data_IF_365759143734
#
_entry.id   IF_365759143734
#
_cell.length_a   1.000
_cell.length_b   1.000
_cell.length_c   1.000
_cell.angle_alpha   90.00
_cell.angle_beta   90.00
_cell.angle_gamma   90.00
#
_symmetry.space_group_name_H-M   'P 1'
#
loop_
_entity.id
_entity.type
_entity.pdbx_description
1 polymer ?
2 polymer ?
3 water ?
#
# COMPACT_ATOMS: atom_id res chain seq x y z
N UNK A 16 16.41 -0.18 25.71
CA UNK A 16 17.50 0.48 24.93
C UNK A 16 17.93 -0.36 23.71
N UNK A 17 17.04 -1.24 23.25
CA UNK A 17 17.31 -2.07 22.06
C UNK A 17 16.05 -2.31 21.23
N UNK A 18 16.21 -2.98 20.08
CA UNK A 18 15.19 -3.06 19.03
C UNK A 18 13.81 -3.45 19.53
N UNK A 19 12.85 -2.55 19.30
CA UNK A 19 11.50 -2.67 19.83
C UNK A 19 10.69 -3.71 19.08
N UNK A 20 10.66 -3.62 17.76
CA UNK A 20 10.00 -4.62 16.92
C UNK A 20 10.70 -5.99 16.96
N UNK A 21 11.98 -5.98 17.33
CA UNK A 21 12.80 -7.21 17.39
C UNK A 21 12.01 -8.46 17.83
N UNK A 22 11.19 -8.30 18.85
CA UNK A 22 10.45 -9.43 19.42
C UNK A 22 8.96 -9.45 19.02
N UNK A 23 8.61 -8.73 17.96
CA UNK A 23 7.21 -8.64 17.50
C UNK A 23 6.92 -9.57 16.34
N UNK A 24 5.73 -10.21 16.34
CA UNK A 24 5.39 -11.05 15.20
C UNK A 24 5.23 -10.19 13.96
N UNK A 25 5.77 -10.66 12.83
CA UNK A 25 5.76 -9.91 11.59
C UNK A 25 4.36 -9.49 11.18
N UNK A 26 3.40 -10.39 11.38
CA UNK A 26 2.01 -10.08 11.14
C UNK A 26 1.56 -8.76 11.77
N UNK A 27 2.03 -8.48 12.98
CA UNK A 27 1.54 -7.30 13.69
C UNK A 27 2.37 -6.06 13.37
N UNK A 28 3.58 -6.27 12.89
CA UNK A 28 4.37 -5.15 12.37
C UNK A 28 3.74 -4.62 11.09
N UNK A 29 3.25 -5.52 10.26
CA UNK A 29 2.57 -5.16 9.02
C UNK A 29 1.32 -4.38 9.34
N UNK A 30 0.58 -4.84 10.34
CA UNK A 30 -0.61 -4.15 10.73
C UNK A 30 -0.31 -2.72 11.12
N UNK A 31 0.77 -2.51 11.87
CA UNK A 31 1.19 -1.17 12.24
C UNK A 31 1.55 -0.37 10.99
N UNK A 32 2.18 -1.04 10.04
CA UNK A 32 2.59 -0.40 8.79
C UNK A 32 1.39 -0.11 7.91
N UNK A 33 0.33 -0.87 8.08
CA UNK A 33 -0.88 -0.68 7.32
C UNK A 33 -1.50 0.66 7.57
N UNK A 34 -1.14 1.31 8.64
CA UNK A 34 -1.67 2.65 8.95
C UNK A 34 -0.87 3.77 8.27
N UNK A 35 0.28 3.43 7.72
CA UNK A 35 1.13 4.41 7.10
C UNK A 35 0.88 4.52 5.58
N UNK A 36 0.99 5.74 5.07
CA UNK A 36 0.91 5.98 3.64
C UNK A 36 2.29 5.94 2.97
N UNK A 37 2.30 5.77 1.65
CA UNK A 37 3.54 5.50 0.91
C UNK A 37 4.77 6.34 1.29
N UNK A 38 4.60 7.66 1.47
CA UNK A 38 5.73 8.52 1.84
C UNK A 38 6.41 8.01 3.09
N UNK A 39 5.62 7.70 4.11
CA UNK A 39 6.13 7.26 5.39
C UNK A 39 6.71 5.85 5.30
N UNK A 40 6.00 4.93 4.62
CA UNK A 40 6.50 3.56 4.44
C UNK A 40 7.87 3.61 3.79
N UNK A 41 8.01 4.46 2.76
CA UNK A 41 9.29 4.71 2.09
C UNK A 41 10.41 5.04 3.09
N UNK A 42 10.13 5.98 3.99
CA UNK A 42 11.11 6.42 4.96
C UNK A 42 11.58 5.28 5.86
N UNK A 43 10.63 4.50 6.39
CA UNK A 43 10.98 3.38 7.25
C UNK A 43 11.50 2.18 6.45
N UNK A 44 11.23 2.18 5.15
CA UNK A 44 11.71 1.09 4.31
C UNK A 44 13.22 1.14 4.20
N UNK A 45 13.82 2.28 4.57
CA UNK A 45 15.26 2.40 4.48
C UNK A 45 15.98 2.53 5.83
N UNK A 46 15.39 1.89 6.84
CA UNK A 46 16.04 1.81 8.14
C UNK A 46 16.95 0.58 8.25
N UNK A 47 16.62 -0.46 7.46
CA UNK A 47 17.30 -1.76 7.49
C UNK A 47 16.67 -2.71 6.46
N UNK A 48 17.36 -3.79 6.11
CA UNK A 48 16.81 -4.80 5.19
C UNK A 48 15.46 -5.36 5.67
N UNK A 49 15.38 -5.60 6.98
CA UNK A 49 14.19 -6.12 7.63
C UNK A 49 12.97 -5.28 7.24
N UNK A 50 13.02 -3.98 7.55
CA UNK A 50 11.89 -3.09 7.25
C UNK A 50 11.73 -2.80 5.78
N UNK A 51 12.81 -2.95 5.02
CA UNK A 51 12.77 -2.83 3.58
C UNK A 51 11.84 -3.84 2.93
N UNK A 52 11.96 -5.10 3.35
CA UNK A 52 11.10 -6.17 2.84
C UNK A 52 9.66 -5.96 3.28
N UNK A 53 9.48 -5.61 4.55
CA UNK A 53 8.16 -5.49 5.16
C UNK A 53 7.32 -4.28 4.74
N UNK A 54 7.98 -3.18 4.38
CA UNK A 54 7.27 -1.94 4.02
C UNK A 54 6.86 -2.00 2.55
N UNK A 55 7.63 -2.79 1.78
CA UNK A 55 7.34 -3.04 0.39
C UNK A 55 6.42 -4.24 0.24
N UNK A 56 5.59 -4.46 1.27
CA UNK A 56 4.66 -5.56 1.27
C UNK A 56 3.66 -5.39 0.14
N UNK A 57 3.53 -6.47 -0.63
CA UNK A 57 2.55 -6.60 -1.69
C UNK A 57 1.18 -5.93 -1.36
N UNK A 58 0.74 -6.06 -0.12
CA UNK A 58 -0.57 -5.54 0.32
C UNK A 58 -0.57 -4.06 0.73
N UNK A 59 0.61 -3.45 0.84
CA UNK A 59 0.71 -2.06 1.29
C UNK A 59 0.90 -1.05 0.16
N UNK A 60 0.52 0.19 0.46
CA UNK A 60 0.49 1.32 -0.49
C UNK A 60 1.83 1.67 -1.15
N UNK A 61 2.94 1.39 -0.48
CA UNK A 61 4.24 1.68 -1.10
C UNK A 61 4.49 0.81 -2.34
N UNK A 62 4.30 -0.50 -2.20
CA UNK A 62 4.41 -1.41 -3.32
C UNK A 62 3.37 -1.10 -4.38
N UNK A 63 2.12 -0.91 -3.97
CA UNK A 63 1.03 -0.57 -4.90
C UNK A 63 1.24 0.68 -5.75
N UNK A 64 1.62 1.79 -5.12
CA UNK A 64 1.81 3.04 -5.86
C UNK A 64 3.08 3.02 -6.70
N UNK A 65 4.09 2.31 -6.22
CA UNK A 65 5.30 2.10 -6.99
C UNK A 65 5.03 1.37 -8.30
N UNK A 66 3.97 0.57 -8.35
CA UNK A 66 3.60 -0.05 -9.62
C UNK A 66 3.05 1.00 -10.56
N UNK A 67 2.05 1.76 -10.11
CA UNK A 67 1.44 2.76 -10.98
C UNK A 67 2.48 3.79 -11.44
N UNK A 68 3.55 3.94 -10.66
CA UNK A 68 4.63 4.81 -11.02
C UNK A 68 5.49 4.19 -12.10
N UNK A 69 5.86 2.93 -11.93
CA UNK A 69 6.67 2.23 -12.93
C UNK A 69 5.90 2.19 -14.25
N UNK A 70 4.62 1.84 -14.14
CA UNK A 70 3.69 1.84 -15.26
C UNK A 70 3.65 3.21 -15.96
N UNK A 71 3.66 4.28 -15.16
CA UNK A 71 3.59 5.63 -15.71
C UNK A 71 4.81 6.05 -16.49
N UNK A 72 5.98 5.63 -16.03
CA UNK A 72 7.21 5.96 -16.74
C UNK A 72 7.24 5.22 -18.07
N UNK A 73 6.88 3.94 -18.00
CA UNK A 73 6.77 3.09 -19.16
C UNK A 73 5.76 3.65 -20.18
N UNK A 74 4.62 4.14 -19.69
CA UNK A 74 3.65 4.76 -20.58
C UNK A 74 4.22 5.94 -21.34
N UNK A 75 4.85 6.86 -20.62
CA UNK A 75 5.51 7.99 -21.25
C UNK A 75 6.46 7.54 -22.35
N UNK A 76 7.30 6.54 -22.08
CA UNK A 76 8.24 6.06 -23.08
C UNK A 76 7.55 5.42 -24.27
N UNK A 77 6.52 4.62 -23.97
CA UNK A 77 5.73 4.02 -25.05
C UNK A 77 5.14 5.09 -25.99
N UNK A 78 4.65 6.17 -25.41
CA UNK A 78 4.17 7.31 -26.16
C UNK A 78 5.23 7.83 -27.16
N UNK A 79 6.44 8.10 -26.68
CA UNK A 79 7.57 8.52 -27.54
C UNK A 79 8.00 7.50 -28.60
N UNK A 80 8.03 6.23 -28.24
CA UNK A 80 8.45 5.19 -29.19
C UNK A 80 7.41 5.10 -30.30
N UNK A 81 6.15 5.16 -29.91
CA UNK A 81 5.06 5.09 -30.85
C UNK A 81 5.12 6.29 -31.80
N UNK A 82 5.29 7.49 -31.23
CA UNK A 82 5.20 8.71 -32.01
C UNK A 82 6.34 8.77 -33.04
N UNK A 83 7.49 8.19 -32.70
CA UNK A 83 8.65 8.30 -33.56
C UNK A 83 8.80 7.07 -34.47
N UNK A 84 7.72 6.29 -34.58
CA UNK A 84 7.66 5.13 -35.46
C UNK A 84 8.65 4.01 -35.07
N UNK A 85 9.19 4.11 -33.87
CA UNK A 85 10.16 3.15 -33.36
C UNK A 85 9.46 1.83 -32.93
N UNK A 86 8.99 1.09 -33.92
CA UNK A 86 8.16 -0.09 -33.71
C UNK A 86 8.79 -1.15 -32.79
N UNK A 87 10.09 -1.36 -32.98
CA UNK A 87 10.85 -2.34 -32.21
C UNK A 87 10.90 -1.95 -30.74
N UNK A 88 10.99 -0.65 -30.45
CA UNK A 88 10.98 -0.17 -29.07
C UNK A 88 9.57 -0.29 -28.44
N UNK A 89 8.55 0.09 -29.19
CA UNK A 89 7.17 -0.09 -28.78
C UNK A 89 6.93 -1.54 -28.41
N UNK A 90 7.42 -2.47 -29.23
CA UNK A 90 7.28 -3.90 -28.97
C UNK A 90 7.98 -4.32 -27.67
N UNK A 91 9.16 -3.74 -27.42
CA UNK A 91 9.90 -4.02 -26.16
C UNK A 91 9.06 -3.63 -24.96
N UNK A 92 8.50 -2.43 -24.99
CA UNK A 92 7.75 -1.89 -23.85
C UNK A 92 6.48 -2.66 -23.67
N UNK A 93 5.79 -2.90 -24.77
CA UNK A 93 4.62 -3.73 -24.74
C UNK A 93 4.91 -5.12 -24.15
N UNK A 94 6.04 -5.70 -24.52
CA UNK A 94 6.44 -7.01 -23.95
C UNK A 94 6.58 -7.03 -22.43
N UNK A 95 6.68 -5.84 -21.82
CA UNK A 95 6.75 -5.70 -20.37
C UNK A 95 5.36 -5.61 -19.72
N UNK A 96 4.36 -6.19 -20.37
CA UNK A 96 2.98 -6.20 -19.89
C UNK A 96 2.30 -4.87 -19.62
N UNK A 97 2.16 -4.06 -20.65
CA UNK A 97 1.43 -2.78 -20.58
C UNK A 97 0.24 -2.82 -21.52
N UNK A 98 -0.89 -2.29 -21.09
CA UNK A 98 -2.06 -2.21 -21.94
C UNK A 98 -2.20 -0.82 -22.53
N UNK A 99 -1.92 -0.67 -23.84
CA UNK A 99 -1.90 0.64 -24.50
C UNK A 99 -3.29 1.16 -24.81
N UNK A 100 -4.31 0.34 -24.58
CA UNK A 100 -5.69 0.76 -24.82
C UNK A 100 -6.21 1.52 -23.62
N UNK A 101 -5.62 1.24 -22.46
CA UNK A 101 -6.04 1.80 -21.18
C UNK A 101 -5.43 3.17 -20.90
N UNK A 102 -6.26 4.21 -20.99
CA UNK A 102 -5.82 5.58 -20.74
C UNK A 102 -6.71 6.27 -19.68
N UNK A 103 -6.28 7.43 -19.21
CA UNK A 103 -7.03 8.18 -18.20
C UNK A 103 -6.63 9.65 -18.17
N UNK A 104 -7.10 10.38 -17.16
CA UNK A 104 -6.89 11.83 -17.13
C UNK A 104 -5.43 12.18 -16.98
N UNK A 105 -4.73 11.42 -16.15
CA UNK A 105 -3.32 11.65 -15.91
C UNK A 105 -2.57 11.66 -17.25
N UNK A 106 -2.98 10.78 -18.17
CA UNK A 106 -2.37 10.65 -19.50
C UNK A 106 -3.12 11.44 -20.58
N UNK A 107 -3.93 12.39 -20.13
CA UNK A 107 -4.63 13.32 -21.03
C UNK A 107 -5.61 12.62 -21.96
N UNK A 108 -6.07 11.43 -21.54
CA UNK A 108 -6.90 10.54 -22.36
C UNK A 108 -6.37 10.27 -23.77
N UNK A 109 -5.04 10.27 -23.91
CA UNK A 109 -4.38 9.97 -25.19
C UNK A 109 -3.91 8.52 -25.17
N UNK A 110 -3.67 7.97 -26.35
CA UNK A 110 -3.16 6.60 -26.46
C UNK A 110 -1.96 6.60 -27.36
N UNK A 111 -1.05 5.63 -27.17
CA UNK A 111 0.05 5.49 -28.15
C UNK A 111 -0.42 5.29 -29.60
N UNK A 112 -1.67 4.89 -29.80
CA UNK A 112 -2.22 4.81 -31.16
C UNK A 112 -2.31 6.21 -31.72
N UNK A 113 -2.88 7.11 -30.94
CA UNK A 113 -2.97 8.51 -31.31
C UNK A 113 -1.57 9.12 -31.40
N UNK A 114 -0.65 8.67 -30.54
CA UNK A 114 0.77 9.10 -30.63
C UNK A 114 1.39 8.77 -31.98
N UNK A 115 1.38 7.49 -32.35
CA UNK A 115 1.84 7.06 -33.67
C UNK A 115 1.26 7.93 -34.84
N UNK A 116 -0.05 8.12 -34.84
CA UNK A 116 -0.73 8.85 -35.90
C UNK A 116 -0.19 10.28 -36.03
N UNK A 117 -0.14 11.02 -34.92
CA UNK A 117 0.39 12.38 -34.97
C UNK A 117 1.86 12.42 -35.44
N UNK A 118 2.63 11.39 -35.10
CA UNK A 118 4.02 11.33 -35.49
C UNK A 118 4.28 10.83 -36.90
N UNK A 119 3.23 10.72 -37.71
CA UNK A 119 3.29 10.11 -39.06
C UNK A 119 3.83 8.68 -39.07
N UNK A 120 3.74 7.99 -37.92
CA UNK A 120 4.26 6.63 -37.75
C UNK A 120 3.27 5.54 -38.16
N UNK A 121 2.90 5.55 -39.44
CA UNK A 121 1.76 4.73 -39.92
C UNK A 121 1.97 3.23 -39.87
N UNK A 122 3.21 2.79 -39.78
CA UNK A 122 3.46 1.37 -39.64
C UNK A 122 3.14 0.94 -38.21
N UNK A 123 3.53 1.82 -37.28
CA UNK A 123 3.39 1.58 -35.86
C UNK A 123 1.91 1.66 -35.48
N UNK A 124 1.25 2.64 -36.07
CA UNK A 124 -0.19 2.78 -35.91
C UNK A 124 -0.91 1.56 -36.47
N UNK A 125 -0.44 1.03 -37.59
CA UNK A 125 -1.08 -0.18 -38.12
C UNK A 125 -0.86 -1.35 -37.22
N UNK A 126 0.32 -1.37 -36.62
CA UNK A 126 0.66 -2.44 -35.72
C UNK A 126 -0.30 -2.40 -34.53
N UNK A 127 -0.38 -1.24 -33.90
CA UNK A 127 -1.19 -1.07 -32.70
C UNK A 127 -2.65 -1.30 -32.99
N UNK A 128 -3.14 -0.77 -34.11
CA UNK A 128 -4.54 -0.94 -34.45
C UNK A 128 -4.92 -2.41 -34.64
N UNK A 129 -4.11 -3.14 -35.39
CA UNK A 129 -4.36 -4.54 -35.67
C UNK A 129 -4.14 -5.42 -34.41
N UNK A 130 -3.12 -5.11 -33.62
CA UNK A 130 -2.69 -5.99 -32.54
C UNK A 130 -3.50 -5.81 -31.25
N UNK A 131 -4.24 -4.70 -31.14
CA UNK A 131 -5.02 -4.38 -29.91
C UNK A 131 -6.40 -3.81 -30.24
N UNK A 132 -7.28 -3.74 -29.25
CA UNK A 132 -8.62 -3.23 -29.50
C UNK A 132 -8.75 -1.80 -29.02
N UNK A 133 -8.85 -0.88 -29.98
CA UNK A 133 -8.93 0.54 -29.67
C UNK A 133 -10.28 1.09 -30.12
N UNK A 134 -10.79 2.08 -29.40
CA UNK A 134 -11.94 2.85 -29.83
C UNK A 134 -11.42 3.97 -30.75
N UNK A 135 -11.66 3.85 -32.05
CA UNK A 135 -11.08 4.82 -32.99
C UNK A 135 -11.74 6.18 -32.97
N UNK A 136 -12.90 6.28 -32.34
CA UNK A 136 -13.59 7.57 -32.21
C UNK A 136 -13.41 8.24 -30.88
N UNK A 137 -12.69 7.61 -29.96
CA UNK A 137 -12.53 8.15 -28.62
C UNK A 137 -11.59 9.36 -28.61
N UNK A 138 -12.17 10.51 -28.28
CA UNK A 138 -11.44 11.78 -28.19
C UNK A 138 -10.63 11.85 -26.91
N UNK A 139 -9.44 12.44 -26.98
CA UNK A 139 -8.56 12.60 -25.84
C UNK A 139 -8.97 13.86 -25.04
N UNK A 140 -8.09 14.41 -24.20
CA UNK A 140 -8.41 15.63 -23.46
C UNK A 140 -8.00 16.91 -24.20
N UNK A 141 -7.71 16.76 -25.48
CA UNK A 141 -7.57 17.89 -26.38
C UNK A 141 -8.71 17.86 -27.38
N UNK A 142 -9.53 16.81 -27.30
CA UNK A 142 -10.66 16.60 -28.20
C UNK A 142 -10.26 15.97 -29.52
N UNK A 143 -9.38 14.98 -29.47
CA UNK A 143 -8.94 14.31 -30.69
C UNK A 143 -9.07 12.79 -30.65
N UNK A 144 -9.53 12.21 -31.76
CA UNK A 144 -9.64 10.78 -31.89
C UNK A 144 -8.72 10.29 -32.99
N UNK A 145 -8.39 8.99 -32.97
CA UNK A 145 -7.64 8.43 -34.10
C UNK A 145 -8.23 8.81 -35.46
N UNK A 146 -9.52 8.57 -35.70
CA UNK A 146 -10.19 8.99 -36.93
C UNK A 146 -10.09 10.50 -37.18
N UNK A 147 -10.50 11.31 -36.21
CA UNK A 147 -10.55 12.76 -36.42
C UNK A 147 -9.18 13.35 -36.75
N UNK A 148 -8.15 12.80 -36.15
CA UNK A 148 -6.80 13.28 -36.39
C UNK A 148 -6.32 12.81 -37.75
N UNK A 149 -6.55 11.54 -38.06
CA UNK A 149 -6.20 10.99 -39.36
C UNK A 149 -6.90 11.76 -40.49
N UNK A 150 -8.14 12.18 -40.25
CA UNK A 150 -8.95 12.91 -41.22
C UNK A 150 -8.47 14.33 -41.40
N UNK A 151 -8.18 15.01 -40.29
CA UNK A 151 -7.62 16.35 -40.34
C UNK A 151 -6.24 16.30 -41.00
N UNK A 152 -5.58 15.16 -40.90
CA UNK A 152 -4.28 14.98 -41.55
C UNK A 152 -4.44 14.93 -43.05
N UNK A 153 -5.55 14.34 -43.48
CA UNK A 153 -5.83 14.10 -44.89
C UNK A 153 -6.19 15.40 -45.61
N UNK A 154 -6.84 16.30 -44.88
CA UNK A 154 -7.24 17.62 -45.40
C UNK A 154 -6.08 18.61 -45.46
N UNK A 155 -4.90 18.18 -45.00
CA UNK A 155 -3.73 19.04 -44.88
C UNK A 155 -2.75 18.90 -46.07
N UNK A 156 -2.56 20.00 -46.83
CA UNK A 156 -1.67 20.04 -48.01
C UNK A 156 -0.21 19.64 -47.76
N UNK A 157 0.33 19.98 -46.59
CA UNK A 157 1.73 19.68 -46.26
C UNK A 157 2.04 18.18 -46.11
N UNK A 158 1.03 17.34 -46.28
CA UNK A 158 1.20 15.89 -46.22
C UNK A 158 1.43 15.29 -47.60
N UNK A 159 2.54 14.57 -47.72
CA UNK A 159 2.96 13.94 -48.97
C UNK A 159 1.91 12.94 -49.51
N UNK A 160 2.05 12.52 -50.76
CA UNK A 160 1.05 11.68 -51.44
C UNK A 160 0.90 10.27 -50.85
N UNK A 161 2.01 9.57 -50.66
CA UNK A 161 2.00 8.20 -50.10
C UNK A 161 1.56 8.16 -48.62
N UNK A 162 1.89 9.21 -47.89
CA UNK A 162 1.40 9.39 -46.54
C UNK A 162 -0.10 9.41 -46.57
N UNK A 163 -0.66 10.28 -47.41
CA UNK A 163 -2.10 10.46 -47.48
C UNK A 163 -2.78 9.20 -47.96
N UNK A 164 -2.01 8.27 -48.46
CA UNK A 164 -2.57 7.00 -48.89
C UNK A 164 -2.59 6.05 -47.73
N UNK A 165 -1.46 5.93 -47.04
CA UNK A 165 -1.35 5.05 -45.87
C UNK A 165 -2.50 5.36 -44.92
N UNK A 166 -2.89 6.62 -44.92
CA UNK A 166 -3.91 7.11 -44.04
C UNK A 166 -5.27 6.59 -44.45
N UNK A 167 -5.72 6.93 -45.64
CA UNK A 167 -7.04 6.46 -46.08
C UNK A 167 -7.25 4.99 -45.76
N UNK A 168 -6.20 4.19 -45.95
CA UNK A 168 -6.24 2.77 -45.61
C UNK A 168 -6.60 2.57 -44.15
N UNK A 169 -6.07 3.45 -43.30
CA UNK A 169 -6.27 3.37 -41.87
C UNK A 169 -7.66 3.85 -41.48
N UNK A 170 -8.06 5.00 -42.00
CA UNK A 170 -9.43 5.48 -41.81
C UNK A 170 -10.45 4.40 -42.19
N UNK A 171 -10.30 3.82 -43.38
CA UNK A 171 -11.17 2.73 -43.79
C UNK A 171 -11.10 1.53 -42.85
N UNK A 172 -9.90 1.23 -42.36
CA UNK A 172 -9.74 0.16 -41.39
C UNK A 172 -10.57 0.45 -40.16
N UNK A 173 -10.43 1.65 -39.61
CA UNK A 173 -11.11 1.97 -38.38
C UNK A 173 -12.60 2.19 -38.54
N UNK A 174 -13.03 2.57 -39.73
CA UNK A 174 -14.44 2.87 -39.95
C UNK A 174 -15.24 1.64 -40.34
N UNK A 175 -14.64 0.79 -41.17
CA UNK A 175 -15.39 -0.30 -41.77
C UNK A 175 -15.09 -1.73 -41.28
N UNK A 176 -13.92 -1.98 -40.72
CA UNK A 176 -13.56 -3.35 -40.32
C UNK A 176 -14.35 -3.85 -39.10
N UNK A 177 -14.33 -5.17 -38.90
CA UNK A 177 -15.06 -5.80 -37.79
C UNK A 177 -14.50 -5.42 -36.44
N UNK A 178 -15.28 -5.69 -35.39
CA UNK A 178 -14.83 -5.47 -34.02
C UNK A 178 -15.07 -6.73 -33.19
N UNK A 179 -14.58 -6.75 -31.94
CA UNK A 179 -14.67 -7.90 -31.01
C UNK A 179 -14.10 -9.18 -31.60
N UNK B 2 -20.79 -13.43 37.81
CA UNK B 2 -20.11 -12.52 36.90
C UNK B 2 -18.59 -12.49 37.08
N UNK B 3 -18.11 -12.52 38.31
CA UNK B 3 -16.66 -12.40 38.53
C UNK B 3 -15.84 -13.67 38.27
N UNK B 4 -14.61 -13.50 37.75
CA UNK B 4 -13.58 -14.55 37.70
C UNK B 4 -12.19 -13.96 37.97
N UNK B 5 -11.20 -14.82 38.15
CA UNK B 5 -9.86 -14.32 38.43
C UNK B 5 -8.76 -14.92 37.60
N UNK B 6 -7.84 -14.07 37.19
CA UNK B 6 -6.75 -14.45 36.33
C UNK B 6 -5.48 -14.30 37.13
N UNK B 7 -4.48 -15.08 36.77
CA UNK B 7 -3.18 -15.00 37.40
C UNK B 7 -2.14 -14.70 36.34
N UNK B 8 -1.32 -13.68 36.60
CA UNK B 8 -0.21 -13.35 35.73
C UNK B 8 0.95 -14.34 35.88
N UNK B 9 2.03 -14.11 35.15
CA UNK B 9 3.25 -14.88 35.32
C UNK B 9 3.98 -14.54 36.63
N UNK B 10 3.71 -13.34 37.16
CA UNK B 10 4.24 -12.87 38.43
C UNK B 10 3.78 -13.77 39.56
N UNK B 11 2.63 -14.39 39.38
CA UNK B 11 2.00 -15.16 40.42
C UNK B 11 0.81 -14.42 40.96
N UNK B 12 0.75 -13.12 40.70
CA UNK B 12 -0.29 -12.27 41.25
C UNK B 12 -1.66 -12.52 40.62
N UNK B 13 -2.70 -12.45 41.44
CA UNK B 13 -4.06 -12.79 41.04
C UNK B 13 -4.94 -11.56 40.87
N UNK B 14 -5.62 -11.48 39.74
CA UNK B 14 -6.56 -10.39 39.45
C UNK B 14 -7.96 -10.94 39.31
N UNK B 15 -8.90 -10.37 40.04
CA UNK B 15 -10.29 -10.77 39.97
C UNK B 15 -11.05 -9.77 39.15
N UNK B 16 -11.64 -10.21 38.04
CA UNK B 16 -12.37 -9.30 37.15
C UNK B 16 -13.74 -9.84 36.74
N UNK B 17 -14.66 -8.93 36.46
CA UNK B 17 -15.98 -9.29 35.94
C UNK B 17 -15.75 -10.05 34.64
N UNK B 18 -16.64 -10.97 34.32
CA UNK B 18 -16.51 -11.80 33.12
C UNK B 18 -16.71 -10.97 31.84
N UNK B 19 -17.75 -10.14 31.84
CA UNK B 19 -18.05 -9.30 30.70
C UNK B 19 -16.79 -8.60 30.17
N UNK B 20 -16.06 -7.95 31.08
CA UNK B 20 -14.81 -7.30 30.74
C UNK B 20 -13.83 -8.31 30.17
N UNK B 21 -13.50 -9.31 30.96
CA UNK B 21 -12.53 -10.34 30.59
C UNK B 21 -12.82 -10.99 29.23
N UNK B 22 -14.10 -11.17 28.92
CA UNK B 22 -14.51 -11.78 27.68
C UNK B 22 -14.24 -10.92 26.47
N UNK B 23 -13.51 -9.84 26.66
CA UNK B 23 -13.12 -9.01 25.54
C UNK B 23 -11.81 -9.47 24.97
N UNK B 24 -11.16 -10.33 25.74
CA UNK B 24 -10.02 -11.10 25.28
C UNK B 24 -10.62 -12.37 24.73
N UNK B 25 -10.58 -12.50 23.42
CA UNK B 25 -11.08 -13.69 22.79
C UNK B 25 -10.34 -14.91 23.34
N UNK B 26 -9.04 -14.76 23.60
CA UNK B 26 -8.24 -15.83 24.18
C UNK B 26 -8.90 -16.32 25.46
N UNK B 27 -9.15 -15.41 26.40
CA UNK B 27 -9.81 -15.73 27.67
C UNK B 27 -11.20 -16.34 27.45
N UNK B 28 -11.97 -15.73 26.56
CA UNK B 28 -13.29 -16.22 26.16
C UNK B 28 -13.24 -17.68 25.67
N UNK B 29 -12.21 -18.03 24.90
CA UNK B 29 -12.03 -19.39 24.41
C UNK B 29 -11.74 -20.36 25.56
N UNK B 30 -10.92 -19.90 26.49
CA UNK B 30 -10.56 -20.70 27.64
C UNK B 30 -11.75 -21.06 28.47
N UNK B 31 -12.69 -20.14 28.60
CA UNK B 31 -13.84 -20.40 29.46
C UNK B 31 -14.77 -21.47 28.88
N UNK B 32 -14.72 -21.66 27.57
CA UNK B 32 -15.49 -22.71 26.92
C UNK B 32 -14.79 -24.02 27.13
N UNK B 33 -13.46 -23.98 27.06
CA UNK B 33 -12.64 -25.19 27.15
C UNK B 33 -12.67 -25.81 28.54
N UNK B 34 -13.45 -25.21 29.45
CA UNK B 34 -13.65 -25.70 30.80
C UNK B 34 -14.88 -24.96 31.38
N UNK B 35 -15.25 -25.26 32.60
CA UNK B 35 -16.38 -24.61 33.22
C UNK B 35 -16.45 -23.11 33.01
N UNK B 36 -17.60 -22.66 32.55
CA UNK B 36 -17.94 -21.25 32.53
C UNK B 36 -18.69 -20.94 33.82
N UNK B 37 -19.60 -19.97 33.74
CA UNK B 37 -20.44 -19.60 34.89
C UNK B 37 -21.21 -18.33 34.57
N UNK B 42 -14.55 -18.44 42.41
CA UNK B 42 -14.04 -19.79 42.24
C UNK B 42 -12.52 -19.79 42.04
N UNK B 43 -12.04 -20.58 41.08
CA UNK B 43 -10.64 -20.94 40.99
C UNK B 43 -9.91 -20.19 39.87
N UNK B 44 -8.77 -19.61 40.19
CA UNK B 44 -8.05 -18.74 39.21
C UNK B 44 -7.53 -19.43 37.95
N UNK B 45 -7.49 -18.69 36.85
CA UNK B 45 -6.97 -19.18 35.57
C UNK B 45 -5.65 -18.49 35.22
N UNK B 46 -4.59 -19.27 34.93
CA UNK B 46 -3.26 -18.70 34.69
C UNK B 46 -3.10 -18.08 33.30
N UNK B 47 -2.46 -16.92 33.24
CA UNK B 47 -2.06 -16.31 31.98
C UNK B 47 -0.54 -16.18 31.97
N UNK B 48 0.16 -17.24 31.58
CA UNK B 48 1.61 -17.32 31.63
C UNK B 48 2.38 -16.24 30.84
N UNK B 49 1.83 -15.77 29.73
CA UNK B 49 2.53 -14.76 28.93
C UNK B 49 2.23 -13.29 29.27
N UNK B 50 1.66 -13.02 30.44
CA UNK B 50 1.46 -11.63 30.88
C UNK B 50 1.95 -11.45 32.31
N UNK B 51 2.76 -10.41 32.52
CA UNK B 51 3.13 -9.99 33.87
C UNK B 51 1.99 -9.17 34.46
N UNK B 52 2.03 -8.90 35.75
CA UNK B 52 0.94 -8.24 36.46
C UNK B 52 0.86 -6.75 36.16
N UNK B 53 2.00 -6.12 35.87
CA UNK B 53 2.01 -4.71 35.51
C UNK B 53 1.19 -4.47 34.21
N UNK B 54 1.47 -5.30 33.20
CA UNK B 54 0.78 -5.24 31.93
C UNK B 54 -0.65 -5.67 32.12
N UNK B 55 -0.86 -6.87 32.67
CA UNK B 55 -2.19 -7.39 32.92
C UNK B 55 -3.07 -6.34 33.58
N UNK B 56 -2.55 -5.70 34.64
CA UNK B 56 -3.28 -4.65 35.34
C UNK B 56 -3.77 -3.60 34.36
N UNK B 57 -2.84 -3.12 33.53
CA UNK B 57 -3.14 -2.19 32.45
C UNK B 57 -4.27 -2.68 31.52
N UNK B 58 -4.19 -3.90 30.99
CA UNK B 58 -5.19 -4.37 30.04
C UNK B 58 -6.55 -4.55 30.69
N UNK B 59 -6.55 -4.89 31.97
CA UNK B 59 -7.79 -4.89 32.75
C UNK B 59 -8.40 -3.48 32.71
N UNK B 60 -7.59 -2.45 32.94
CA UNK B 60 -8.10 -1.09 32.87
C UNK B 60 -8.72 -0.83 31.50
N UNK B 61 -7.96 -1.11 30.44
CA UNK B 61 -8.41 -0.89 29.07
C UNK B 61 -9.76 -1.58 28.79
N UNK B 62 -9.82 -2.86 29.11
CA UNK B 62 -11.02 -3.66 28.84
C UNK B 62 -12.25 -3.18 29.62
N UNK B 63 -12.04 -2.72 30.84
CA UNK B 63 -13.14 -2.22 31.64
C UNK B 63 -13.71 -1.00 30.94
N UNK B 64 -12.88 0.01 30.73
CA UNK B 64 -13.30 1.20 30.02
C UNK B 64 -14.07 0.91 28.71
N UNK B 65 -13.83 -0.24 28.12
CA UNK B 65 -14.42 -0.54 26.83
C UNK B 65 -15.53 -1.58 26.84
N UNK B 66 -15.88 -2.12 27.99
CA UNK B 66 -16.86 -3.20 28.04
C UNK B 66 -18.13 -2.97 27.23
N UNK B 67 -18.45 -1.72 26.92
CA UNK B 67 -19.70 -1.45 26.22
C UNK B 67 -19.65 -1.32 24.70
N UNK B 68 -19.10 -0.24 24.19
CA UNK B 68 -18.75 -0.17 22.76
C UNK B 68 -19.78 -0.52 21.64
N UNK B 69 -19.35 -1.31 20.59
CA UNK B 69 -20.32 -1.51 19.52
C UNK B 69 -20.78 -2.96 19.44
N UNK B 79 -10.12 0.67 4.92
CA UNK B 79 -9.46 1.96 5.11
C UNK B 79 -8.90 2.08 6.52
N UNK B 80 -7.79 2.80 6.68
CA UNK B 80 -7.12 2.88 7.97
C UNK B 80 -6.70 4.31 8.34
N UNK B 81 -7.39 4.93 9.28
CA UNK B 81 -7.03 6.27 9.69
C UNK B 81 -6.33 6.21 11.03
N UNK B 82 -5.19 6.87 11.12
CA UNK B 82 -4.40 6.91 12.35
C UNK B 82 -4.78 8.01 13.34
N UNK B 83 -5.65 8.94 12.97
CA UNK B 83 -5.90 10.09 13.82
C UNK B 83 -7.16 9.99 14.67
N UNK B 84 -7.80 8.82 14.72
CA UNK B 84 -9.07 8.80 15.39
C UNK B 84 -9.00 8.04 16.68
N UNK B 85 -7.86 8.06 17.35
CA UNK B 85 -7.75 7.39 18.63
C UNK B 85 -8.50 8.19 19.70
N UNK B 86 -9.47 7.57 20.36
CA UNK B 86 -10.15 8.33 21.41
C UNK B 86 -9.21 9.00 22.38
N UNK B 87 -9.68 10.04 23.04
CA UNK B 87 -8.85 10.82 23.94
C UNK B 87 -8.36 9.98 25.13
N UNK B 88 -9.26 9.19 25.70
CA UNK B 88 -8.94 8.33 26.86
C UNK B 88 -7.78 7.37 26.58
N UNK B 89 -7.81 6.72 25.42
CA UNK B 89 -6.76 5.78 25.01
C UNK B 89 -5.41 6.45 24.77
N UNK B 90 -5.42 7.65 24.20
CA UNK B 90 -4.19 8.42 24.03
C UNK B 90 -3.51 8.68 25.35
N UNK B 91 -4.31 8.97 26.37
CA UNK B 91 -3.83 9.26 27.69
C UNK B 91 -3.36 7.97 28.35
N UNK B 92 -4.14 6.92 28.19
CA UNK B 92 -3.78 5.56 28.62
C UNK B 92 -2.46 5.08 28.01
N UNK B 93 -2.24 5.38 26.73
CA UNK B 93 -1.01 4.94 26.07
C UNK B 93 0.16 5.90 26.24
N UNK B 94 0.02 6.85 27.18
CA UNK B 94 1.16 7.70 27.53
C UNK B 94 2.06 6.94 28.51
N UNK B 95 2.84 6.02 27.96
CA UNK B 95 3.72 5.14 28.72
C UNK B 95 5.04 5.06 27.97
N UNK B 96 6.05 4.47 28.60
CA UNK B 96 7.32 4.22 27.90
C UNK B 96 7.19 3.16 26.81
N UNK B 97 8.11 3.21 25.85
CA UNK B 97 8.16 2.29 24.73
C UNK B 97 8.21 0.82 25.13
N UNK B 98 8.87 0.54 26.24
CA UNK B 98 8.91 -0.82 26.77
C UNK B 98 7.50 -1.29 27.00
N UNK B 99 6.75 -0.50 27.77
CA UNK B 99 5.39 -0.83 28.13
C UNK B 99 4.51 -0.91 26.89
N UNK B 100 4.72 0.01 25.96
CA UNK B 100 3.89 0.04 24.78
C UNK B 100 3.96 -1.26 23.96
N UNK B 101 5.15 -1.84 23.86
CA UNK B 101 5.30 -3.04 23.05
C UNK B 101 4.84 -4.29 23.79
N UNK B 102 4.80 -4.20 25.11
CA UNK B 102 4.31 -5.30 25.89
C UNK B 102 2.80 -5.27 25.89
N UNK B 103 2.24 -4.09 25.73
CA UNK B 103 0.80 -4.00 25.55
C UNK B 103 0.40 -4.64 24.23
N UNK B 104 1.10 -4.29 23.15
CA UNK B 104 0.88 -4.97 21.87
C UNK B 104 0.97 -6.51 21.96
N UNK B 105 2.04 -7.02 22.59
CA UNK B 105 2.19 -8.47 22.79
C UNK B 105 1.03 -9.02 23.59
N UNK B 106 0.65 -8.33 24.66
CA UNK B 106 -0.51 -8.72 25.44
C UNK B 106 -1.76 -8.69 24.57
N UNK B 107 -1.91 -7.64 23.76
CA UNK B 107 -3.06 -7.54 22.89
C UNK B 107 -3.14 -8.76 21.99
N UNK B 108 -1.97 -9.21 21.53
CA UNK B 108 -1.85 -10.41 20.69
C UNK B 108 -2.20 -11.70 21.41
N UNK B 109 -1.44 -11.96 22.45
CA UNK B 109 -1.62 -13.11 23.30
C UNK B 109 -3.07 -13.22 23.78
N UNK B 110 -3.62 -12.12 24.25
CA UNK B 110 -4.98 -12.15 24.78
C UNK B 110 -6.01 -11.99 23.68
N UNK B 111 -5.55 -11.61 22.49
CA UNK B 111 -6.41 -11.43 21.34
C UNK B 111 -7.56 -10.48 21.66
N UNK B 112 -7.21 -9.23 22.00
CA UNK B 112 -8.15 -8.13 22.14
C UNK B 112 -7.94 -7.14 21.00
N UNK B 113 -8.77 -7.27 19.96
CA UNK B 113 -8.58 -6.52 18.72
C UNK B 113 -8.54 -5.00 18.91
N UNK B 114 -9.46 -4.47 19.74
CA UNK B 114 -9.50 -3.03 20.02
C UNK B 114 -8.20 -2.45 20.54
N UNK B 115 -7.59 -3.15 21.49
CA UNK B 115 -6.35 -2.72 22.08
C UNK B 115 -5.24 -2.81 21.03
N UNK B 116 -5.30 -3.87 20.23
CA UNK B 116 -4.28 -4.09 19.22
C UNK B 116 -4.20 -2.92 18.24
N UNK B 117 -5.37 -2.41 17.84
CA UNK B 117 -5.46 -1.28 16.94
C UNK B 117 -4.82 0.00 17.48
N UNK B 118 -5.32 0.48 18.61
CA UNK B 118 -4.85 1.73 19.19
C UNK B 118 -3.35 1.70 19.52
N UNK B 119 -2.88 0.58 20.01
CA UNK B 119 -1.46 0.45 20.27
C UNK B 119 -0.68 0.49 18.97
N UNK B 120 -1.16 -0.24 17.96
CA UNK B 120 -0.50 -0.22 16.68
C UNK B 120 -0.56 1.19 16.07
N UNK B 121 -1.74 1.79 16.10
CA UNK B 121 -1.93 3.17 15.64
C UNK B 121 -0.96 4.13 16.35
N UNK B 122 -0.84 3.97 17.66
CA UNK B 122 0.07 4.80 18.45
C UNK B 122 1.53 4.69 18.02
N UNK B 123 1.94 3.49 17.64
CA UNK B 123 3.28 3.26 17.14
C UNK B 123 3.38 3.87 15.75
N UNK B 124 2.29 3.77 14.97
CA UNK B 124 2.34 4.30 13.59
C UNK B 124 2.53 5.82 13.60
N UNK B 125 1.86 6.49 14.53
CA UNK B 125 2.03 7.93 14.62
C UNK B 125 3.42 8.29 15.08
N UNK B 126 4.08 7.35 15.75
CA UNK B 126 5.47 7.57 16.15
C UNK B 126 6.38 7.57 14.94
N UNK B 127 5.98 6.82 13.93
CA UNK B 127 6.76 6.72 12.70
C UNK B 127 6.47 7.90 11.76
N UNK B 128 5.24 8.42 11.78
CA UNK B 128 4.85 9.53 10.91
C UNK B 128 5.78 10.74 11.08
N UNK B 129 5.97 11.50 10.01
CA UNK B 129 6.79 12.70 9.98
C UNK B 129 8.24 12.63 10.43
N UNK B 130 8.84 11.43 10.37
CA UNK B 130 10.23 11.28 10.80
C UNK B 130 11.22 10.98 9.68
N UNK B 131 12.49 11.28 9.95
CA UNK B 131 13.58 10.90 9.07
C UNK B 131 14.03 9.47 9.34
N UNK B 132 14.41 8.73 8.28
CA UNK B 132 14.93 7.37 8.45
C UNK B 132 15.84 7.20 9.66
N UNK B 133 16.74 8.15 9.89
CA UNK B 133 17.68 8.08 11.01
C UNK B 133 17.00 8.36 12.36
N UNK B 134 16.08 9.31 12.37
CA UNK B 134 15.27 9.61 13.55
C UNK B 134 14.39 8.42 13.90
N UNK B 135 13.82 7.79 12.88
CA UNK B 135 13.08 6.54 13.06
C UNK B 135 13.95 5.52 13.81
N UNK B 136 15.17 5.32 13.33
CA UNK B 136 16.12 4.42 13.96
C UNK B 136 16.46 4.83 15.37
N UNK B 137 16.65 6.12 15.59
CA UNK B 137 17.00 6.65 16.91
C UNK B 137 15.87 6.45 17.92
N UNK B 138 14.64 6.43 17.44
CA UNK B 138 13.45 6.25 18.26
C UNK B 138 13.26 4.80 18.66
N UNK B 139 13.66 3.87 17.78
CA UNK B 139 13.32 2.46 17.96
C UNK B 139 14.53 1.55 18.09
N UNK B 140 15.70 2.17 18.11
CA UNK B 140 16.98 1.47 18.19
C UNK B 140 17.12 0.42 17.11
N UNK B 141 17.00 0.90 15.88
CA UNK B 141 17.13 0.08 14.69
C UNK B 141 18.52 0.28 14.15
N UNK B 142 19.29 -0.79 14.11
CA UNK B 142 20.67 -0.69 13.69
C UNK B 142 20.72 -0.59 12.18
N UNK B 143 21.32 0.50 11.70
CA UNK B 143 21.53 0.67 10.29
C UNK B 143 22.66 -0.22 9.88
N UNK B 144 22.34 -1.15 8.98
CA UNK B 144 23.28 -2.15 8.50
C UNK B 144 23.54 -1.98 7.02
N UNK B 145 22.71 -1.18 6.38
CA UNK B 145 22.85 -0.86 4.97
C UNK B 145 24.18 -0.16 4.73
N UNK B 146 24.94 -0.64 3.74
CA UNK B 146 26.06 0.09 3.19
C UNK B 146 25.55 1.29 2.39
N UNK B 147 26.32 2.39 2.39
CA UNK B 147 25.93 3.63 1.73
C UNK B 147 25.41 3.43 0.32
N UNK B 148 26.07 2.59 -0.45
CA UNK B 148 25.63 2.25 -1.80
C UNK B 148 24.21 1.68 -1.84
N UNK B 149 23.97 0.60 -1.09
CA UNK B 149 22.67 -0.06 -1.08
C UNK B 149 21.59 0.81 -0.45
N UNK B 150 21.94 1.63 0.54
CA UNK B 150 20.97 2.57 1.09
C UNK B 150 20.57 3.63 0.05
N UNK B 151 21.56 4.28 -0.54
CA UNK B 151 21.33 5.23 -1.62
C UNK B 151 20.42 4.65 -2.71
N UNK B 152 20.50 3.34 -2.91
CA UNK B 152 19.68 2.65 -3.91
C UNK B 152 18.20 2.64 -3.59
N UNK B 153 17.82 2.31 -2.35
CA UNK B 153 16.42 2.40 -1.95
C UNK B 153 15.98 3.87 -1.89
N UNK B 154 16.91 4.74 -1.51
CA UNK B 154 16.68 6.19 -1.50
C UNK B 154 16.21 6.64 -2.88
N UNK B 155 17.02 6.32 -3.89
CA UNK B 155 16.74 6.66 -5.29
C UNK B 155 15.52 5.92 -5.82
N UNK B 156 15.39 4.67 -5.38
CA UNK B 156 14.30 3.79 -5.74
C UNK B 156 12.98 4.39 -5.26
N UNK B 157 13.02 5.17 -4.18
CA UNK B 157 11.83 5.81 -3.58
C UNK B 157 11.80 7.32 -3.80
N UNK B 158 12.38 7.76 -4.91
CA UNK B 158 12.38 9.15 -5.33
C UNK B 158 11.03 9.87 -5.14
N UNK B 159 9.95 9.30 -5.66
CA UNK B 159 8.72 10.04 -5.94
C UNK B 159 7.85 10.38 -4.75
N UNK B 160 8.40 10.36 -3.54
CA UNK B 160 7.62 10.74 -2.37
C UNK B 160 8.48 11.42 -1.32
#
# INVERSE_FOLDING_TARGET
>A
MGSSHHHHHHSQDPMKKNFFSDLPEETIVNTLSFLKANTLARIAQTCQFFNRLANDKHLELHQLRQQHIKRELWGNLMVAARSNNLEEVKKILKKGIDPTQTNSYHLNRTPLLAAIEGKAYQTANYLWRKYTFDPNFKDNYGDSPISLLKKQLANPAFKDKEKKQIRALIRGMQEEKIAQSK
>B
MPSIKLQSSDGEIFEVDVEIAKQSVTIKTMLEDLGMDDEGDDDPVPLPNVNAAILKKVIQWCTHHKDDPPPPEDDENKEKRTDDIPVWDQEFLKVDQGTLFELILAANYLDIKGLLDVTCKTVANMIKGKTPEEIRKTFNIKNDFTEEEEAQVRKENQWCEEK
#
